data_IF_236133296026
#
_entry.id   IF_236133296026
#
_cell.length_a   1.000
_cell.length_b   1.000
_cell.length_c   1.000
_cell.angle_alpha   90.00
_cell.angle_beta   90.00
_cell.angle_gamma   90.00
#
_symmetry.space_group_name_H-M   'P 1'
#
loop_
_entity.id
_entity.type
_entity.pdbx_description
1 polymer ?
#
# COMPACT_ATOMS: atom_id res chain seq x y z
N UNK A 1 -28.48 -31.19 63.60
CA UNK A 1 -28.58 -30.76 62.16
C UNK A 1 -28.08 -29.65 61.69
N UNK A 2 -26.97 -29.96 60.87
CA UNK A 2 -26.62 -28.45 60.67
C UNK A 2 -25.95 -29.15 59.26
N UNK A 3 -26.95 -28.52 58.11
CA UNK A 3 -26.36 -28.39 56.83
C UNK A 3 -25.78 -27.66 55.99
N UNK A 4 -24.64 -28.32 55.40
CA UNK A 4 -22.75 -27.66 54.94
C UNK A 4 -23.64 -27.00 53.62
N UNK A 5 -24.22 -25.58 53.50
CA UNK A 5 -23.78 -24.98 52.10
C UNK A 5 -22.47 -25.85 51.49
N UNK A 6 -22.51 -26.26 50.17
CA UNK A 6 -21.76 -26.38 49.41
C UNK A 6 -21.23 -24.99 48.61
N UNK A 7 -20.23 -24.54 48.77
CA UNK A 7 -20.06 -23.42 47.73
C UNK A 7 -19.39 -23.69 46.20
N UNK A 8 -20.49 -23.37 45.16
CA UNK A 8 -20.00 -23.28 43.59
C UNK A 8 -18.69 -22.86 43.64
N UNK A 9 -17.73 -23.33 42.62
CA UNK A 9 -16.52 -22.43 42.39
C UNK A 9 -17.25 -21.43 41.58
N UNK A 10 -16.49 -20.24 41.91
CA UNK A 10 -16.51 -19.07 40.52
C UNK A 10 -16.05 -19.32 39.05
N UNK A 11 -16.79 -19.41 37.97
CA UNK A 11 -15.93 -19.25 36.61
C UNK A 11 -15.06 -18.29 36.70
N UNK A 12 -13.88 -18.85 36.05
CA UNK A 12 -12.83 -17.79 36.00
C UNK A 12 -13.01 -17.27 34.52
N UNK A 13 -13.33 -16.10 34.52
CA UNK A 13 -12.82 -15.92 33.00
C UNK A 13 -11.97 -15.60 32.60
N UNK A 14 -11.60 -16.54 31.30
CA UNK A 14 -10.07 -15.75 30.90
C UNK A 14 -9.52 -14.72 30.63
N UNK A 15 -8.75 -14.21 30.73
CA UNK A 15 -8.19 -12.52 30.50
C UNK A 15 -8.67 -12.38 28.98
N UNK A 16 -9.22 -10.97 29.04
CA UNK A 16 -9.33 -10.80 27.85
C UNK A 16 -8.29 -10.25 26.61
N UNK A 17 -8.07 -11.46 25.87
CA UNK A 17 -6.88 -11.25 25.12
C UNK A 17 -6.95 -9.65 24.54
N UNK A 18 -6.00 -9.15 25.12
CA UNK A 18 -5.26 -8.09 24.22
C UNK A 18 -5.67 -8.23 23.09
N UNK A 19 -6.61 -7.64 22.22
CA UNK A 19 -6.59 -7.34 21.22
C UNK A 19 -5.51 -6.27 21.49
N UNK A 20 -4.35 -6.74 20.34
CA UNK A 20 -3.21 -5.52 19.75
C UNK A 20 -4.19 -4.94 18.79
N UNK A 21 -3.59 -3.54 19.01
CA UNK A 21 -4.53 -2.61 18.12
C UNK A 21 -4.25 -3.08 16.46
N UNK A 22 -5.17 -3.05 15.60
CA UNK A 22 -5.07 -3.62 14.52
C UNK A 22 -3.91 -2.51 14.02
N UNK A 23 -2.60 -2.01 14.01
CA UNK A 23 -2.29 -1.10 13.43
C UNK A 23 -1.97 -1.50 12.06
N UNK A 24 -2.75 -0.44 11.38
CA UNK A 24 -3.36 0.56 9.99
C UNK A 24 -3.97 -0.69 9.00
N UNK A 25 -5.25 -0.99 8.70
CA UNK A 25 -5.87 -0.95 7.81
C UNK A 25 -6.33 0.43 7.37
N UNK A 26 -5.94 1.47 6.76
CA UNK A 26 -6.28 2.67 6.65
C UNK A 26 -7.93 2.73 5.69
N UNK A 27 -9.05 3.25 6.47
CA UNK A 27 -9.70 3.63 5.19
C UNK A 27 -9.06 4.51 4.14
N UNK A 28 -10.74 4.06 3.21
CA UNK A 28 -10.50 4.49 2.12
C UNK A 28 -10.42 6.27 2.17
N UNK A 29 -11.15 6.75 2.98
CA UNK A 29 -11.06 8.17 3.06
C UNK A 29 -9.82 8.47 4.00
N UNK A 30 -8.93 7.96 4.75
CA UNK A 30 -7.87 8.22 5.42
C UNK A 30 -6.82 8.13 4.04
N UNK A 31 -6.80 7.00 3.66
CA UNK A 31 -5.96 6.95 1.99
C UNK A 31 -5.85 8.45 1.09
N UNK A 32 -7.17 8.88 1.14
CA UNK A 32 -7.45 10.46 0.04
C UNK A 32 -7.02 11.21 0.82
N UNK A 33 -7.34 11.56 2.17
CA UNK A 33 -6.69 12.56 2.91
C UNK A 33 -5.45 12.90 2.76
N UNK A 34 -4.52 11.40 3.03
CA UNK A 34 -3.31 11.51 3.33
C UNK A 34 -2.80 12.31 1.89
N UNK A 35 -3.05 11.66 0.79
CA UNK A 35 -2.76 12.33 -0.28
C UNK A 35 -3.13 13.77 -0.74
N UNK A 36 -3.84 13.60 -0.43
CA UNK A 36 -4.79 15.29 -0.72
C UNK A 36 -4.13 15.96 0.23
N UNK A 37 -4.01 16.11 1.46
CA UNK A 37 -3.21 16.99 2.27
C UNK A 37 -1.49 17.07 2.37
N UNK A 38 -0.79 16.06 1.77
CA UNK A 38 0.12 16.08 1.30
C UNK A 38 0.37 16.75 -0.18
N UNK A 39 -0.36 16.36 -0.74
CA UNK A 39 -0.39 17.95 -1.76
C UNK A 39 -0.04 19.27 -1.83
N UNK A 40 -1.58 19.71 -0.94
CA UNK A 40 -1.40 20.58 -0.58
C UNK A 40 -0.34 21.27 0.54
N UNK A 41 0.40 20.55 1.21
CA UNK A 41 1.32 20.81 2.26
C UNK A 41 2.92 20.99 1.31
N UNK A 42 3.08 20.31 0.04
CA UNK A 42 4.03 20.45 -0.93
C UNK A 42 4.21 21.86 -1.43
N UNK A 43 2.41 21.94 -2.17
CA UNK A 43 2.13 23.43 -2.69
C UNK A 43 2.38 24.51 -1.75
N UNK A 44 2.06 24.73 -0.57
CA UNK A 44 1.85 25.36 0.65
C UNK A 44 3.53 25.75 1.08
N UNK A 45 4.59 24.64 0.74
CA UNK A 45 6.06 24.62 1.00
C UNK A 45 6.25 24.48 2.87
N UNK A 46 4.86 23.55 3.02
CA UNK A 46 5.28 23.14 4.38
C UNK A 46 6.16 21.73 4.90
N UNK A 47 6.57 21.69 6.35
CA UNK A 47 7.28 20.78 6.44
C UNK A 47 6.16 19.57 6.16
N UNK A 48 6.78 18.46 5.84
CA UNK A 48 6.74 16.64 5.34
C UNK A 48 7.26 16.01 6.01
N UNK A 49 6.05 15.12 6.95
CA UNK A 49 6.92 14.05 7.29
C UNK A 49 7.79 13.22 6.59
N UNK A 50 8.82 11.86 7.16
CA UNK A 50 9.17 11.53 5.58
C UNK A 50 7.79 10.58 5.22
N UNK A 51 7.27 9.73 5.32
CA UNK A 51 6.04 9.44 4.68
C UNK A 51 5.52 10.21 3.23
N UNK A 52 5.29 11.65 4.01
CA UNK A 52 4.38 12.52 3.20
C UNK A 52 5.98 13.22 1.80
N UNK A 53 7.12 12.84 2.46
CA UNK A 53 7.88 13.13 1.35
C UNK A 53 8.03 12.50 0.15
N UNK A 54 8.10 11.31 0.21
CA UNK A 54 8.00 9.86 -0.67
C UNK A 54 6.83 10.14 -1.32
N UNK A 55 5.83 10.55 -0.54
CA UNK A 55 4.14 10.85 -1.43
C UNK A 55 4.22 11.73 -2.31
N UNK A 56 4.80 13.12 -1.76
CA UNK A 56 4.84 14.14 -2.34
C UNK A 56 6.05 13.92 -3.96
N UNK A 57 7.40 13.36 -4.16
CA UNK A 57 7.95 12.83 -4.62
C UNK A 57 6.86 11.98 -5.77
N UNK A 58 6.45 10.93 -5.28
CA UNK A 58 5.24 10.65 -6.26
C UNK A 58 4.21 11.07 -7.01
N UNK A 59 4.06 11.89 -6.41
CA UNK A 59 2.96 12.84 -6.53
C UNK A 59 3.60 13.98 -7.75
N UNK A 60 4.50 14.37 -7.52
CA UNK A 60 5.12 15.44 -8.80
C UNK A 60 5.67 14.44 -10.29
N UNK A 61 6.03 13.41 -10.01
CA UNK A 61 6.43 12.61 -11.33
C UNK A 61 4.95 12.25 -11.94
N UNK A 62 3.40 12.17 -11.20
CA UNK A 62 2.45 12.19 -11.57
C UNK A 62 1.45 13.23 -12.08
N UNK A 63 1.46 14.51 -12.82
CA UNK A 63 1.43 15.57 -13.19
C UNK A 63 -0.34 15.44 -13.48
N UNK A 64 -0.37 14.56 -14.15
CA UNK A 64 -2.06 14.09 -14.61
C UNK A 64 -2.88 13.34 -13.01
N UNK A 65 -2.44 13.75 -12.14
CA UNK A 65 -3.34 13.44 -11.10
C UNK A 65 -2.99 15.01 -10.00
N UNK A 66 -2.27 15.98 -10.26
CA UNK A 66 -2.40 17.19 -9.11
C UNK A 66 -4.12 17.85 -9.33
N UNK A 67 -4.28 17.83 -10.49
CA UNK A 67 -5.98 18.89 -10.10
C UNK A 67 -6.75 18.14 -9.47
N UNK A 68 -6.83 16.14 -9.67
CA UNK A 68 -7.77 15.41 -8.57
C UNK A 68 -7.12 15.75 -7.18
N UNK A 69 -6.27 15.85 -7.08
CA UNK A 69 -5.41 15.64 -5.84
C UNK A 69 -5.31 17.43 -4.82
N UNK A 70 -5.61 18.29 -6.10
CA UNK A 70 -6.04 19.78 -5.15
C UNK A 70 -7.64 19.77 -4.78
N UNK A 71 -8.57 18.96 -5.38
CA UNK A 71 -10.08 18.93 -4.82
C UNK A 71 -10.16 17.96 -3.88
N UNK A 72 -10.45 18.46 -2.67
CA UNK A 72 -10.45 17.13 -1.75
C UNK A 72 -11.63 16.73 -1.27
N UNK A 73 -12.50 17.75 -1.54
CA UNK A 73 -13.62 16.91 -1.02
C UNK A 73 -14.65 16.44 -2.60
N UNK A 74 -14.12 16.97 -4.00
CA UNK A 74 -14.55 15.70 -4.82
C UNK A 74 -13.56 14.63 -4.80
N UNK A 75 -12.61 14.42 -4.28
CA UNK A 75 -11.43 13.13 -4.45
C UNK A 75 -12.48 12.48 -3.49
N UNK A 76 -12.90 12.53 -1.76
CA UNK A 76 -13.90 11.94 -1.23
C UNK A 76 -14.98 11.59 -1.79
N UNK A 77 -15.55 12.52 -2.62
CA UNK A 77 -17.07 11.99 -2.67
C UNK A 77 -16.73 10.90 -3.73
N UNK A 78 -16.20 11.03 -4.90
CA UNK A 78 -15.46 10.51 -6.34
C UNK A 78 -15.76 8.72 -5.80
N UNK A 79 -16.16 7.96 -6.77
CA UNK A 79 -16.07 6.33 -6.63
C UNK A 79 -15.79 6.15 -8.10
N UNK A 80 -14.12 5.75 -8.07
CA UNK A 80 -13.83 5.18 -8.92
C UNK A 80 -13.80 3.42 -9.71
N UNK A 81 -14.68 3.21 -11.01
CA UNK A 81 -15.31 2.42 -11.32
C UNK A 81 -14.12 1.82 -12.47
N UNK A 82 -13.88 0.24 -12.52
CA UNK A 82 -13.22 -0.03 -14.39
C UNK A 82 -14.51 0.31 -14.95
N UNK A 83 -15.71 0.64 -15.16
CA UNK A 83 -16.40 0.93 -16.02
C UNK A 83 -16.03 2.40 -16.70
N UNK A 84 -15.87 2.90 -15.38
CA UNK A 84 -15.19 4.90 -16.01
C UNK A 84 -13.90 5.09 -16.75
N UNK A 85 -13.13 3.85 -16.87
CA UNK A 85 -12.22 3.80 -17.60
C UNK A 85 -10.83 4.56 -17.05
N UNK A 86 -11.13 5.16 -16.05
CA UNK A 86 -10.34 5.79 -15.13
C UNK A 86 -9.71 5.49 -13.74
N UNK A 87 -7.96 5.59 -13.94
CA UNK A 87 -7.46 5.00 -13.20
C UNK A 87 -7.36 5.91 -11.81
N UNK A 88 -7.78 5.24 -10.90
CA UNK A 88 -7.93 5.75 -9.08
C UNK A 88 -6.20 6.26 -9.24
N UNK A 89 -6.48 7.66 -9.01
CA UNK A 89 -4.63 8.27 -8.03
C UNK A 89 -4.41 7.74 -6.98
N UNK A 90 -5.32 7.98 -6.07
CA UNK A 90 -4.96 6.89 -4.40
C UNK A 90 -4.47 5.50 -4.41
N UNK A 91 -5.07 4.59 -5.15
CA UNK A 91 -4.66 3.11 -5.67
C UNK A 91 -3.66 3.52 -6.27
N UNK A 92 -2.87 3.93 -7.57
CA UNK A 92 -2.14 4.12 -7.87
C UNK A 92 -0.55 4.54 -6.86
N UNK A 93 -0.86 5.30 -6.50
CA UNK A 93 0.21 6.29 -5.69
C UNK A 93 0.39 5.15 -4.52
N UNK A 94 -0.73 4.75 -4.02
CA UNK A 94 -0.27 3.84 -2.87
C UNK A 94 0.21 2.64 -3.11
N UNK A 95 0.26 2.41 -4.33
CA UNK A 95 1.32 1.22 -5.08
C UNK A 95 2.74 1.77 -5.05
N UNK A 96 3.00 2.87 -5.39
CA UNK A 96 4.16 3.88 -5.58
C UNK A 96 5.15 3.71 -3.85
N UNK A 97 4.29 3.88 -3.30
CA UNK A 97 4.45 3.65 -1.74
C UNK A 97 4.84 2.73 -1.25
N UNK A 98 4.04 1.49 -1.69
CA UNK A 98 4.14 0.21 -0.91
C UNK A 98 5.72 -0.64 -1.61
N UNK A 99 6.07 -0.16 -3.04
CA UNK A 99 7.31 -0.67 -3.81
C UNK A 99 8.57 0.32 -3.15
N UNK A 100 8.18 1.63 -3.00
CA UNK A 100 8.96 2.33 -2.09
C UNK A 100 9.70 1.41 -0.88
N UNK A 101 8.69 1.43 -0.29
CA UNK A 101 8.62 0.54 1.33
C UNK A 101 9.47 -0.64 0.92
N UNK A 102 8.88 -1.45 0.30
CA UNK A 102 9.68 -2.71 -0.17
C UNK A 102 11.07 -2.81 -0.77
N UNK A 103 11.75 -1.78 -1.30
CA UNK A 103 12.75 -1.64 -1.73
C UNK A 103 13.29 -0.79 -0.45
N UNK A 104 13.07 0.13 0.44
CA UNK A 104 13.93 0.54 1.19
C UNK A 104 14.27 -0.52 2.20
N UNK A 105 13.86 -1.55 2.84
CA UNK A 105 14.25 -2.64 3.50
C UNK A 105 14.55 -4.11 2.91
N UNK A 106 14.46 -4.05 0.85
CA UNK A 106 15.10 -5.32 0.69
C UNK A 106 13.70 -6.67 0.81
N UNK A 107 12.46 -6.17 0.69
CA UNK A 107 11.56 -7.28 1.38
C UNK A 107 10.56 -7.39 0.02
N UNK A 108 10.31 -8.33 -1.10
CA UNK A 108 11.11 -9.68 -0.68
C UNK A 108 12.51 -9.82 -0.96
N UNK A 109 13.80 -10.45 -0.46
CA UNK A 109 14.86 -10.48 -0.64
C UNK A 109 15.30 -10.31 -2.04
N UNK A 110 16.24 -9.26 -2.45
CA UNK A 110 16.28 -9.20 -3.94
C UNK A 110 15.84 -8.22 -4.96
N UNK A 111 14.84 -7.88 -4.07
CA UNK A 111 13.38 -7.30 -4.92
C UNK A 111 14.45 -5.50 -5.15
N UNK A 112 15.32 -5.32 -4.23
CA UNK A 112 16.04 -4.20 -4.73
C UNK A 112 17.06 -4.12 -5.84
N UNK A 113 17.96 -5.38 -6.17
CA UNK A 113 18.70 -5.64 -7.36
C UNK A 113 17.80 -5.85 -8.48
N UNK A 114 16.91 -6.79 -8.14
CA UNK A 114 15.85 -6.68 -9.37
C UNK A 114 15.07 -5.17 -10.32
N UNK A 115 14.92 -4.37 -9.10
CA UNK A 115 14.52 -2.99 -9.46
C UNK A 115 15.66 -2.12 -10.15
N UNK A 116 17.05 -2.48 -9.80
CA UNK A 116 18.36 -1.62 -10.42
C UNK A 116 18.20 -2.04 -11.43
N UNK A 117 18.28 -3.40 -11.57
CA UNK A 117 18.26 -4.42 -13.10
C UNK A 117 17.20 -3.47 -14.25
N UNK A 118 15.84 -3.41 -13.75
CA UNK A 118 15.29 -2.98 -14.66
C UNK A 118 15.16 -1.47 -14.70
N UNK A 119 15.49 -0.55 -13.73
CA UNK A 119 15.77 0.90 -13.94
C UNK A 119 17.19 1.23 -14.90
N UNK A 120 18.19 0.01 -14.70
CA UNK A 120 19.42 0.41 -15.78
C UNK A 120 18.96 0.15 -17.68
N UNK A 121 17.98 -1.16 -17.76
CA UNK A 121 17.65 -1.38 -18.73
C UNK A 121 16.28 -0.46 -19.59
N UNK A 122 15.28 0.05 -18.88
CA UNK A 122 14.42 0.66 -18.83
C UNK A 122 15.11 2.37 -18.85
N UNK A 123 16.23 2.98 -18.83
CA UNK A 123 16.72 4.36 -18.64
C UNK A 123 15.98 4.88 -17.68
N UNK A 124 15.44 4.64 -16.44
CA UNK A 124 14.28 4.84 -15.78
C UNK A 124 13.67 4.57 -14.82
N UNK A 125 14.10 5.37 -13.36
CA UNK A 125 13.18 4.51 -12.26
C UNK A 125 11.71 4.48 -11.72
N UNK A 126 11.56 5.63 -12.73
CA UNK A 126 9.97 5.62 -12.81
C UNK A 126 9.14 4.69 -13.51
N UNK A 127 9.94 4.24 -14.48
CA UNK A 127 9.35 2.88 -15.46
C UNK A 127 9.38 1.54 -14.93
N UNK A 128 10.45 1.62 -14.13
CA UNK A 128 10.84 0.35 -13.51
C UNK A 128 9.88 -0.31 -12.36
N UNK A 129 9.51 1.19 -11.43
CA UNK A 129 8.47 0.83 -10.59
C UNK A 129 7.00 0.65 -11.29
N UNK A 130 6.62 1.10 -12.43
CA UNK A 130 5.70 1.15 -13.26
C UNK A 130 5.76 -0.61 -13.47
N UNK A 131 6.74 -1.52 -14.30
CA UNK A 131 7.15 -2.51 -14.27
C UNK A 131 7.00 -3.41 -12.96
N UNK A 132 7.64 -2.85 -11.91
CA UNK A 132 7.12 -4.21 -10.47
C UNK A 132 5.57 -3.55 -10.05
N UNK A 133 5.40 -2.80 -10.15
CA UNK A 133 3.62 -2.42 -9.68
C UNK A 133 2.48 -3.29 -10.94
N UNK A 134 3.14 -3.58 -12.13
CA UNK A 134 1.98 -4.62 -12.53
C UNK A 134 2.24 -6.52 -12.50
N UNK A 135 3.83 -6.24 -11.63
CA UNK A 135 3.83 -7.55 -11.22
C UNK A 135 3.07 -7.93 -9.85
N UNK A 136 3.24 -7.04 -9.29
CA UNK A 136 2.49 -6.51 -7.62
C UNK A 136 0.96 -6.82 -8.28
N UNK A 137 0.12 -6.16 -9.08
CA UNK A 137 -1.27 -6.05 -9.43
C UNK A 137 -1.32 -7.69 -10.00
N UNK A 138 -0.87 -8.57 -10.55
CA UNK A 138 -0.92 -9.87 -11.10
C UNK A 138 -0.60 -10.57 -9.76
N UNK A 139 0.22 -10.42 -8.92
CA UNK A 139 0.32 -11.08 -7.55
C UNK A 139 -0.97 -10.73 -6.74
N UNK A 140 -1.18 -10.04 -6.68
CA UNK A 140 -2.38 -9.62 -5.88
C UNK A 140 -3.92 -10.09 -6.51
N UNK A 141 -3.93 -9.96 -7.47
CA UNK A 141 -4.54 -10.83 -8.35
C UNK A 141 -5.45 -12.11 -8.23
N UNK A 142 -4.21 -12.86 -7.98
CA UNK A 142 -4.27 -13.80 -8.42
C UNK A 142 -4.15 -14.62 -6.92
N UNK A 143 -3.77 -14.32 -5.86
CA UNK A 143 -3.99 -14.43 -4.14
C UNK A 143 -5.56 -14.18 -3.99
N UNK A 144 -6.37 -12.81 -4.45
CA UNK A 144 -7.58 -12.84 -4.19
C UNK A 144 -8.59 -13.93 -4.70
N UNK A 145 -8.08 -14.06 -6.23
CA UNK A 145 -8.71 -15.28 -7.48
C UNK A 145 -8.95 -16.91 -6.69
N UNK A 146 -7.91 -17.00 -5.93
CA UNK A 146 -7.65 -18.22 -5.18
C UNK A 146 -7.84 -18.18 -3.87
N UNK A 147 -7.90 -17.37 -3.42
CA UNK A 147 -8.46 -17.11 -1.64
C UNK A 147 -6.93 -17.41 -0.37
N UNK A 148 -5.60 -16.76 -1.34
CA UNK A 148 -4.25 -17.65 -0.43
C UNK A 148 -3.78 -16.06 -0.42
N UNK A 149 -2.72 -16.33 0.80
CA UNK A 149 -1.74 -15.22 0.89
C UNK A 149 -0.81 -15.15 -0.92
N UNK A 150 -0.82 -13.59 -0.81
CA UNK A 150 0.58 -13.21 -2.13
C UNK A 150 1.59 -14.13 -2.52
N UNK A 151 1.50 -14.15 -3.49
CA UNK A 151 2.97 -15.61 -3.79
C UNK A 151 4.00 -14.38 -3.80
N UNK A 152 4.32 -14.66 -2.45
CA UNK A 152 5.93 -13.29 -2.75
C UNK A 152 7.27 -13.83 -3.61
N UNK A 153 7.21 -15.20 -3.96
CA UNK A 153 8.43 -15.97 -4.76
C UNK A 153 8.40 -15.65 -6.08
N UNK A 154 7.00 -15.82 -7.03
CA UNK A 154 6.07 -15.65 -7.96
C UNK A 154 6.70 -14.38 -8.16
N UNK A 155 6.21 -13.47 -7.33
CA UNK A 155 6.48 -11.86 -7.20
C UNK A 155 7.55 -11.65 -7.94
N UNK A 156 8.72 -11.64 -7.40
CA UNK A 156 9.88 -11.61 -7.27
C UNK A 156 10.70 -12.38 -8.43
N UNK A 157 10.47 -13.74 -8.92
CA UNK A 157 10.31 -13.88 -10.38
C UNK A 157 9.87 -13.33 -11.23
N UNK A 158 8.82 -12.87 -11.39
CA UNK A 158 8.02 -12.04 -12.59
C UNK A 158 8.59 -10.68 -12.18
N UNK A 159 9.53 -10.20 -11.46
CA UNK A 159 10.36 -8.93 -11.66
C UNK A 159 11.21 -9.55 -12.52
N UNK A 160 12.08 -9.93 -11.88
CA UNK A 160 13.55 -10.71 -12.49
C UNK A 160 13.62 -11.43 -14.05
N UNK A 161 11.94 -11.86 -14.17
CA UNK A 161 11.79 -12.14 -15.84
C UNK A 161 12.00 -10.69 -16.38
N UNK A 162 10.93 -9.52 -16.04
CA UNK A 162 11.03 -8.61 -16.86
C UNK A 162 12.37 -8.13 -16.75
N UNK A 163 13.44 -8.24 -15.79
CA UNK A 163 14.58 -7.71 -15.94
C UNK A 163 15.61 -8.17 -17.22
N UNK A 164 15.12 -9.43 -17.44
CA UNK A 164 16.32 -10.09 -18.12
C UNK A 164 15.83 -10.25 -19.10
N UNK A 165 14.78 -10.12 -19.56
CA UNK A 165 13.69 -10.17 -20.96
C UNK A 165 14.31 -9.18 -22.20
N UNK A 166 15.53 -9.19 -23.23
CA UNK A 166 15.42 -8.09 -24.38
C UNK A 166 14.32 -7.60 -24.69
#
# INVERSE_FOLDING_TARGET
MRRSGVQCPTRHEPPESRRFPTMFNPSRDDVRRFFTETWRKQRAGEILTPLEAIAADWIVEHPEYHDELADADGAAARNYTPEEGRTNPFLHLSMHLAISEQLSIDQPPGIRAAHDKLAAKLDSTHDAQHAIMECLGETIWEAQRTNTPPDTDAYLQRILRRASRD
#
